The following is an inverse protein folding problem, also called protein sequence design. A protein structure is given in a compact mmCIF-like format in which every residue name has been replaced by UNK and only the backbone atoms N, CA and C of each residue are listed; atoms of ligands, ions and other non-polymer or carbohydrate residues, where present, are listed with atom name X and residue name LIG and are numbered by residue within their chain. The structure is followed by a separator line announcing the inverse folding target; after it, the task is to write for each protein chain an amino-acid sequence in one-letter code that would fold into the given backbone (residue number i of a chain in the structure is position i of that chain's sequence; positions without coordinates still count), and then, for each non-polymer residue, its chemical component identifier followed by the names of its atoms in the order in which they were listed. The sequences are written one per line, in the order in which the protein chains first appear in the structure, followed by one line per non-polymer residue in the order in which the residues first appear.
data_IF_209374248041
#
_entry.id   IF_209374248041
#
_cell.length_a   1.000
_cell.length_b   1.000
_cell.length_c   1.000
_cell.angle_alpha   90.00
_cell.angle_beta   90.00
_cell.angle_gamma   90.00
#
_symmetry.space_group_name_H-M   'P 1'
#
loop_
_entity.id
_entity.type
_entity.pdbx_description
1 polymer ?
#
# COMPACT_ATOMS: atom_id res chain seq x y z
N UNK A 1 47.10 -21.01 -18.34
CA UNK A 1 46.59 -21.12 -16.62
C UNK A 1 45.41 -20.03 -16.90
N UNK A 2 44.57 -20.22 -16.24
CA UNK A 2 43.33 -19.75 -15.74
C UNK A 2 42.02 -20.02 -15.15
N UNK A 3 41.53 -20.92 -14.24
CA UNK A 3 40.55 -21.36 -14.11
C UNK A 3 40.27 -20.55 -13.03
N UNK A 4 39.98 -19.80 -12.53
CA UNK A 4 39.52 -18.93 -11.28
C UNK A 4 37.79 -19.41 -10.78
N UNK A 5 38.62 -20.44 -10.09
CA UNK A 5 37.07 -21.11 -9.36
C UNK A 5 36.38 -20.17 -8.53
N UNK A 6 35.21 -19.75 -8.50
CA UNK A 6 34.48 -18.68 -7.53
C UNK A 6 33.82 -19.94 -6.77
N UNK A 7 34.94 -19.85 -5.56
CA UNK A 7 34.66 -20.93 -4.69
C UNK A 7 32.56 -20.02 -4.30
N UNK A 8 32.19 -20.65 -4.38
CA UNK A 8 30.69 -21.03 -3.40
C UNK A 8 30.62 -21.26 -2.52
N UNK A 9 30.45 -19.88 -2.10
CA UNK A 9 30.60 -20.11 -0.25
C UNK A 9 29.64 -20.72 -0.03
N UNK A 10 29.21 -22.30 0.64
CA UNK A 10 28.48 -22.84 1.33
C UNK A 10 27.43 -21.67 2.32
N UNK A 11 26.35 -21.00 2.55
CA UNK A 11 26.00 -20.16 3.88
C UNK A 11 26.03 -18.46 2.59
N UNK A 12 26.26 -18.42 1.62
CA UNK A 12 25.84 -16.92 1.07
C UNK A 12 24.69 -17.19 0.29
N UNK A 13 23.62 -18.16 0.43
CA UNK A 13 22.12 -18.04 0.05
C UNK A 13 21.59 -17.66 1.10
N UNK A 14 21.07 -18.65 1.92
CA UNK A 14 20.15 -18.73 3.33
C UNK A 14 19.69 -17.31 4.02
N UNK A 15 20.55 -16.63 4.44
CA UNK A 15 20.63 -15.70 4.96
C UNK A 15 20.37 -14.83 4.53
N UNK A 16 21.19 -14.37 3.58
CA UNK A 16 20.66 -12.90 2.70
C UNK A 16 19.21 -12.88 1.67
N UNK A 17 18.97 -14.65 1.42
CA UNK A 17 17.82 -14.49 0.72
C UNK A 17 16.50 -14.22 1.98
N UNK A 18 17.06 -14.39 3.29
CA UNK A 18 16.00 -14.41 4.49
C UNK A 18 15.70 -12.68 4.60
N UNK A 19 17.30 -12.29 4.69
CA UNK A 19 17.32 -10.81 4.99
C UNK A 19 16.28 -9.71 3.70
N UNK A 20 16.44 -10.42 2.11
CA UNK A 20 15.98 -9.77 1.49
C UNK A 20 14.20 -9.89 1.16
N UNK A 21 13.48 -11.18 1.53
CA UNK A 21 12.27 -11.78 1.94
C UNK A 21 11.38 -10.85 2.73
N UNK A 22 12.94 -10.50 4.23
CA UNK A 22 12.16 -9.49 5.14
C UNK A 22 11.51 -8.18 4.75
N UNK A 23 12.71 -7.92 3.68
CA UNK A 23 12.49 -6.35 3.56
C UNK A 23 11.52 -6.43 2.50
N UNK A 24 10.87 -7.30 1.87
CA UNK A 24 10.24 -7.00 0.61
C UNK A 24 9.27 -7.45 1.08
N UNK A 25 8.76 -8.58 2.26
CA UNK A 25 7.71 -8.39 3.24
C UNK A 25 7.10 -7.06 3.61
N UNK A 26 8.04 -6.19 4.55
CA UNK A 26 7.51 -4.60 5.21
C UNK A 26 7.04 -4.23 4.10
N UNK A 27 8.12 -4.04 2.94
CA UNK A 27 7.26 -3.22 1.96
C UNK A 27 5.88 -3.11 1.20
N UNK A 28 5.61 -4.73 0.95
CA UNK A 28 4.63 -5.18 0.63
C UNK A 28 3.64 -4.93 1.68
N UNK A 29 3.97 -4.95 3.03
CA UNK A 29 2.56 -4.42 3.53
C UNK A 29 2.68 -2.83 3.80
N UNK A 30 3.02 -2.24 3.94
CA UNK A 30 2.96 -0.92 3.40
C UNK A 30 1.92 -0.63 1.92
N UNK A 31 2.57 -1.00 0.69
CA UNK A 31 1.88 -1.00 -0.56
C UNK A 31 0.24 -1.46 -0.19
N UNK A 32 0.22 -2.97 0.03
CA UNK A 32 -0.99 -3.24 0.47
C UNK A 32 -1.69 -2.60 1.14
N UNK A 33 -1.64 -1.84 2.50
CA UNK A 33 -2.26 -0.94 3.26
C UNK A 33 -2.92 -0.01 2.93
N UNK A 34 -1.86 0.79 1.87
CA UNK A 34 -2.24 2.06 1.48
C UNK A 34 -3.13 1.81 0.12
N UNK A 35 -3.09 0.72 -0.98
CA UNK A 35 -3.33 0.61 -1.64
C UNK A 35 -4.47 -0.65 -2.18
N UNK A 36 -4.69 -1.21 -1.25
CA UNK A 36 -5.58 -2.57 -0.71
C UNK A 36 -7.36 -2.23 -1.29
N UNK A 37 -7.29 -1.01 -0.32
CA UNK A 37 -8.38 -0.74 -0.12
C UNK A 37 -9.16 -0.19 -1.41
N UNK A 38 -8.38 0.60 -2.13
CA UNK A 38 -8.39 1.17 -3.42
C UNK A 38 -8.57 0.10 -4.78
N UNK A 39 -7.91 -0.84 -4.81
CA UNK A 39 -8.19 -1.47 -5.38
C UNK A 39 -8.96 -2.91 -5.27
N UNK A 40 -9.78 -2.88 -4.34
CA UNK A 40 -10.89 -3.88 -3.80
C UNK A 40 -12.06 -2.66 -4.13
N UNK A 41 -11.89 -1.79 -3.96
CA UNK A 41 -13.50 -0.68 -4.95
C UNK A 41 -12.98 -0.85 -5.98
N UNK A 42 -12.00 -0.81 -6.67
CA UNK A 42 -11.99 -1.07 -8.03
C UNK A 42 -12.97 -1.84 -8.49
N UNK A 43 -12.04 -3.21 -8.08
CA UNK A 43 -12.52 -4.56 -8.27
C UNK A 43 -14.57 -4.48 -7.91
N UNK A 44 -14.90 -4.05 -6.99
CA UNK A 44 -15.77 -4.20 -6.56
C UNK A 44 -16.73 -3.37 -7.72
N UNK A 45 -16.55 -2.21 -8.13
CA UNK A 45 -17.01 -1.74 -9.65
C UNK A 45 -17.06 -2.40 -10.21
N UNK A 46 -16.05 -2.72 -10.80
CA UNK A 46 -16.26 -3.82 -12.18
C UNK A 46 -17.06 -4.76 -11.85
N UNK A 47 -17.56 -5.01 -10.61
CA UNK A 47 -18.15 -6.24 -10.98
C UNK A 47 -19.69 -5.81 -10.57
N UNK A 48 -19.63 -4.79 -10.43
CA UNK A 48 -21.18 -3.50 -10.17
C UNK A 48 -21.42 -3.56 -11.47
N UNK A 49 -20.55 -2.74 -12.29
CA UNK A 49 -20.71 -2.54 -14.18
C UNK A 49 -21.13 -3.57 -15.07
N UNK A 50 -20.52 -4.36 -14.28
CA UNK A 50 -20.67 -6.16 -15.40
C UNK A 50 -21.84 -6.32 -14.76
N UNK A 51 -22.52 -6.53 -13.26
CA UNK A 51 -23.81 -7.12 -13.12
C UNK A 51 -25.23 -5.81 -14.19
N UNK A 52 -24.53 -5.03 -14.69
CA UNK A 52 -25.51 -3.74 -15.35
C UNK A 52 -25.95 -2.44 -14.42
N UNK A 53 -25.22 -2.28 -13.44
CA UNK A 53 -24.91 -0.84 -12.82
C UNK A 53 -25.00 -0.15 -13.73
N UNK A 54 -25.31 0.87 -14.26
CA UNK A 54 -25.12 2.45 -14.86
C UNK A 54 -24.48 3.50 -14.38
N UNK A 55 -24.46 3.54 -12.97
CA UNK A 55 -23.72 4.37 -12.23
C UNK A 55 -23.23 3.82 -11.18
N UNK A 56 -21.98 3.41 -11.31
CA UNK A 56 -21.38 2.77 -10.63
C UNK A 56 -19.93 4.05 -9.83
N UNK A 57 -19.95 4.48 -9.14
CA UNK A 57 -19.48 5.50 -8.06
C UNK A 57 -18.53 4.95 -7.56
N UNK A 58 -17.13 5.13 -8.28
CA UNK A 58 -15.86 4.53 -7.50
C UNK A 58 -14.98 5.39 -6.21
N UNK A 59 -15.94 5.47 -5.07
CA UNK A 59 -14.66 5.80 -3.80
C UNK A 59 -13.53 5.62 -3.67
N UNK A 60 -12.40 5.72 -4.16
CA UNK A 60 -11.30 5.67 -3.65
C UNK A 60 -10.80 6.32 -2.54
N UNK A 61 -10.33 5.92 -1.71
CA UNK A 61 -9.15 6.85 -0.51
C UNK A 61 -8.41 7.26 -1.08
N UNK A 62 -8.53 8.43 -1.54
CA UNK A 62 -7.16 9.09 -1.99
C UNK A 62 -6.59 9.19 -0.29
N UNK A 63 -5.20 9.57 -0.76
CA UNK A 63 -3.89 9.41 0.77
C UNK A 63 -4.67 10.62 1.38
N UNK A 64 -4.90 10.32 2.37
CA UNK A 64 -5.69 11.26 3.34
C UNK A 64 -4.93 12.43 3.65
N UNK A 65 -5.15 13.83 3.06
CA UNK A 65 -5.08 15.00 3.03
C UNK A 65 -5.75 15.10 4.68
N UNK A 66 -6.32 14.58 5.43
CA UNK A 66 -6.46 14.48 6.95
C UNK A 66 -5.19 13.91 7.91
N UNK A 67 -4.24 13.44 7.42
CA UNK A 67 -2.85 13.28 8.20
C UNK A 67 -2.19 14.51 8.01
N UNK A 68 -2.49 15.74 7.32
CA UNK A 68 -1.72 16.63 7.02
C UNK A 68 -2.93 17.97 7.84
N UNK A 69 -4.23 17.99 8.22
CA UNK A 69 -5.08 18.38 9.17
C UNK A 69 -4.74 18.41 10.56
N UNK A 70 -3.44 19.09 10.55
CA UNK A 70 -3.18 19.54 11.47
C UNK A 70 -4.22 20.45 12.28
N UNK A 71 -4.71 20.12 13.21
CA UNK A 71 -5.69 20.73 14.00
C UNK A 71 -5.20 22.40 14.60
N UNK A 72 -4.77 23.42 13.66
CA UNK A 72 -4.78 24.44 13.93
C UNK A 72 -5.47 25.33 15.09
N UNK A 73 -5.78 26.80 15.58
CA UNK A 73 -5.73 27.25 16.19
C UNK A 73 -7.44 27.95 14.75
N UNK A 74 -6.86 28.25 13.80
CA UNK A 74 -7.93 28.49 12.91
C UNK A 74 -9.08 26.84 12.68
N UNK A 75 -8.62 26.01 12.23
CA UNK A 75 -9.35 25.22 12.46
C UNK A 75 -10.37 24.59 13.98
N UNK A 76 -9.97 25.24 14.42
CA UNK A 76 -10.08 24.19 15.95
C UNK A 76 -12.15 24.56 15.98
N UNK A 77 -12.49 26.46 15.66
CA UNK A 77 -13.73 26.76 15.60
C UNK A 77 -14.52 26.41 14.38
N UNK A 78 -13.76 25.72 13.56
CA UNK A 78 -14.89 25.99 12.35
C UNK A 78 -15.74 24.37 12.22
N UNK A 79 -15.05 23.06 13.22
CA UNK A 79 -15.45 21.75 13.06
C UNK A 79 -16.21 21.52 14.47
N UNK A 80 -16.50 22.45 15.14
CA UNK A 80 -17.34 22.46 16.76
C UNK A 80 -19.04 22.52 15.68
N UNK A 81 -19.37 21.31 15.07
CA UNK A 81 -20.91 21.37 15.24
C UNK A 81 -21.51 20.78 16.04
N UNK A 82 -22.21 21.55 17.18
CA UNK A 82 -23.02 21.35 18.70
C UNK A 82 -23.96 20.72 17.80
N UNK A 83 -24.05 19.18 17.81
CA UNK A 83 -25.39 18.87 17.65
C UNK A 83 -26.59 19.27 18.62
#
# INVERSE_FOLDING_TARGET
MLRKKLKRRKGQGMTEYIIIVALIAIAAIGVVSLFGDNIRALFAASDKALNGEENVAVKTKTAKKQLYQHRNLKNFSQNNNPK
#
